data_IF_000284074500
#
_entry.id   IF_000284074500
#
_cell.length_a   1.000
_cell.length_b   1.000
_cell.length_c   1.000
_cell.angle_alpha   90.00
_cell.angle_beta   90.00
_cell.angle_gamma   90.00
#
_symmetry.space_group_name_H-M   'P 1'
#
loop_
_entity.id
_entity.type
_entity.pdbx_description
1 polymer ?
#
# COMPACT_ATOMS: atom_id res chain seq x y z
N UNK A 1 37.01 2.38 -23.94
CA UNK A 1 35.78 2.42 -23.03
C UNK A 1 34.84 3.52 -22.58
N UNK A 2 33.71 3.48 -23.00
CA UNK A 2 32.78 4.74 -23.21
C UNK A 2 32.58 5.08 -21.19
N UNK A 3 32.60 6.63 -21.22
CA UNK A 3 32.59 6.93 -19.80
C UNK A 3 31.22 6.24 -19.50
N UNK A 4 30.79 5.97 -18.21
CA UNK A 4 29.71 5.70 -17.82
C UNK A 4 28.50 6.69 -17.76
N UNK A 5 27.38 6.37 -18.63
CA UNK A 5 26.40 7.64 -19.02
C UNK A 5 25.88 8.53 -17.40
N UNK A 6 26.02 9.87 -17.54
CA UNK A 6 25.55 10.75 -16.54
C UNK A 6 24.24 10.11 -16.21
N UNK A 7 24.45 9.89 -15.11
CA UNK A 7 23.18 9.31 -14.07
C UNK A 7 22.09 10.20 -14.35
N UNK A 8 22.38 11.59 -14.03
CA UNK A 8 21.56 12.58 -14.47
C UNK A 8 20.64 12.57 -15.76
N UNK A 9 21.20 12.43 -16.51
CA UNK A 9 20.38 12.20 -18.07
C UNK A 9 20.01 10.69 -18.07
N UNK A 10 20.36 9.82 -17.22
CA UNK A 10 19.83 8.85 -17.25
C UNK A 10 18.50 9.00 -16.54
N UNK A 11 18.27 9.55 -15.33
CA UNK A 11 17.58 9.81 -14.70
C UNK A 11 16.34 10.75 -15.69
N UNK A 12 16.49 11.64 -16.16
CA UNK A 12 15.68 12.41 -17.47
C UNK A 12 15.25 11.87 -18.12
N UNK A 13 15.77 10.93 -19.07
CA UNK A 13 15.32 9.74 -19.84
C UNK A 13 14.21 8.99 -19.38
N UNK A 14 14.56 8.36 -17.78
CA UNK A 14 13.82 7.41 -17.61
C UNK A 14 12.17 8.02 -16.61
N UNK A 15 12.44 9.57 -16.37
CA UNK A 15 10.85 10.16 -15.91
C UNK A 15 10.65 10.49 -17.70
N UNK A 16 11.58 10.85 -18.49
CA UNK A 16 10.23 11.61 -20.13
C UNK A 16 9.80 10.23 -20.27
N UNK A 17 10.29 8.89 -20.32
CA UNK A 17 9.75 7.79 -21.25
C UNK A 17 8.89 7.26 -20.19
N UNK A 18 8.84 6.96 -18.80
CA UNK A 18 8.25 6.28 -17.92
C UNK A 18 7.44 6.89 -16.56
N UNK A 19 7.36 8.22 -16.70
CA UNK A 19 6.81 8.92 -15.15
C UNK A 19 5.42 9.12 -15.19
N UNK A 20 4.39 8.58 -14.57
CA UNK A 20 3.44 9.03 -14.68
C UNK A 20 2.64 10.15 -15.37
N UNK A 21 3.25 11.17 -14.57
CA UNK A 21 2.75 12.52 -14.87
C UNK A 21 3.65 13.35 -16.13
N UNK A 22 4.64 12.69 -16.50
CA UNK A 22 5.58 13.04 -17.29
C UNK A 22 5.01 14.18 -18.15
N UNK A 23 3.96 14.77 -19.06
CA UNK A 23 3.28 15.49 -19.55
C UNK A 23 3.86 17.06 -18.99
N UNK A 24 3.97 16.92 -17.40
CA UNK A 24 3.92 18.27 -16.02
C UNK A 24 4.92 18.58 -16.66
N UNK A 25 5.88 18.28 -17.19
CA UNK A 25 7.48 18.72 -17.50
C UNK A 25 7.53 19.19 -19.27
N UNK A 26 8.07 20.15 -19.69
CA UNK A 26 9.09 20.68 -20.81
C UNK A 26 10.32 20.06 -20.45
N UNK A 27 10.41 19.36 -20.97
CA UNK A 27 12.12 18.35 -20.86
C UNK A 27 12.90 18.67 -21.41
N UNK A 28 13.39 20.01 -22.63
CA UNK A 28 14.22 20.62 -23.78
C UNK A 28 14.59 21.54 -22.56
N UNK A 29 13.39 22.00 -22.01
CA UNK A 29 13.71 23.47 -21.04
C UNK A 29 14.51 22.82 -19.49
N UNK A 30 13.92 21.63 -19.16
CA UNK A 30 14.47 20.76 -17.85
C UNK A 30 16.05 19.96 -18.70
N UNK A 31 16.70 20.28 -19.38
CA UNK A 31 17.72 19.18 -19.53
C UNK A 31 18.65 21.22 -19.78
N UNK A 32 17.88 21.92 -20.09
CA UNK A 32 18.59 22.73 -20.54
C UNK A 32 19.11 23.15 -18.55
N UNK A 33 18.18 23.51 -18.17
CA UNK A 33 18.36 23.95 -16.91
C UNK A 33 19.53 23.38 -16.03
N UNK A 34 19.48 22.11 -16.57
CA UNK A 34 20.23 21.07 -15.67
C UNK A 34 21.69 21.07 -16.12
N UNK A 35 22.15 21.52 -17.79
CA UNK A 35 23.38 22.04 -18.39
C UNK A 35 23.99 23.55 -17.39
N UNK A 36 22.69 24.50 -17.32
CA UNK A 36 23.10 25.64 -16.70
C UNK A 36 23.85 25.87 -15.42
N UNK A 37 23.35 23.83 -14.01
CA UNK A 37 23.29 24.30 -12.92
C UNK A 37 24.75 24.44 -12.29
N UNK A 38 25.30 25.86 -11.33
CA UNK A 38 25.74 26.17 -10.98
C UNK A 38 27.24 25.17 -10.44
N UNK A 39 26.45 23.62 -10.01
CA UNK A 39 27.15 22.76 -9.41
C UNK A 39 26.19 21.67 -9.40
N UNK A 40 26.79 20.61 -8.92
CA UNK A 40 26.60 19.80 -7.99
C UNK A 40 25.26 19.58 -7.65
N UNK A 41 25.32 20.19 -6.56
CA UNK A 41 23.88 20.77 -5.45
C UNK A 41 22.61 21.45 -5.85
N UNK A 42 23.31 21.97 -6.81
CA UNK A 42 21.92 22.65 -7.54
C UNK A 42 21.64 21.73 -8.72
N UNK A 43 22.06 21.10 -9.76
CA UNK A 43 21.96 20.44 -10.56
C UNK A 43 20.56 18.88 -9.67
N UNK A 44 21.18 18.31 -8.50
CA UNK A 44 20.58 17.07 -7.41
C UNK A 44 19.04 17.96 -7.42
N UNK A 45 19.17 19.39 -7.11
CA UNK A 45 18.07 20.28 -6.46
C UNK A 45 16.86 19.90 -7.49
N UNK A 46 17.31 20.88 -8.86
CA UNK A 46 16.64 20.61 -10.17
C UNK A 46 16.13 19.25 -10.31
N UNK A 47 16.85 18.13 -10.20
CA UNK A 47 16.07 16.79 -10.45
C UNK A 47 15.61 16.46 -9.39
N UNK A 48 15.63 16.72 -8.27
CA UNK A 48 14.52 16.33 -7.18
C UNK A 48 13.41 17.04 -7.40
N UNK A 49 13.41 18.38 -7.84
CA UNK A 49 11.61 18.78 -8.13
C UNK A 49 11.29 18.37 -9.34
N UNK A 50 12.14 18.23 -10.51
CA UNK A 50 11.53 17.39 -11.60
C UNK A 50 10.92 15.72 -11.43
N UNK A 51 11.62 15.16 -10.64
CA UNK A 51 11.21 13.60 -10.01
C UNK A 51 9.50 14.14 -9.16
N UNK A 52 9.72 14.95 -8.48
CA UNK A 52 8.11 15.19 -8.05
C UNK A 52 7.21 15.47 -8.46
N UNK A 53 7.10 16.76 -9.58
CA UNK A 53 6.36 16.91 -10.61
C UNK A 53 6.09 16.27 -11.77
N UNK A 54 6.92 15.26 -11.79
CA UNK A 54 6.51 14.24 -12.82
C UNK A 54 6.25 12.53 -12.79
N UNK A 55 6.31 12.49 -11.15
CA UNK A 55 5.70 11.52 -10.16
C UNK A 55 4.73 12.20 -8.77
N UNK A 56 3.84 12.91 -9.14
CA UNK A 56 2.92 13.57 -8.05
C UNK A 56 3.83 13.79 -6.41
N UNK A 57 4.80 13.41 -6.39
CA UNK A 57 5.17 13.77 -5.00
C UNK A 57 5.65 12.12 -4.61
N UNK A 58 4.94 10.84 -5.37
CA UNK A 58 5.59 9.87 -4.79
C UNK A 58 6.84 9.02 -5.46
N UNK A 59 7.83 9.48 -6.47
CA UNK A 59 8.94 9.14 -6.36
C UNK A 59 9.69 9.68 -6.14
N UNK A 60 11.18 9.20 -5.97
CA UNK A 60 12.27 9.59 -4.89
C UNK A 60 13.42 9.18 -6.00
N UNK A 61 14.35 9.70 -5.67
CA UNK A 61 16.15 9.30 -6.37
C UNK A 61 16.94 9.44 -4.37
N UNK A 62 16.70 7.82 -4.66
CA UNK A 62 17.95 7.31 -3.48
C UNK A 62 19.02 7.15 -3.70
N UNK A 63 20.19 8.21 -2.94
CA UNK A 63 21.61 8.48 -3.47
C UNK A 63 22.32 7.16 -2.83
N UNK A 64 23.31 6.92 -3.93
CA UNK A 64 24.30 6.24 -3.67
C UNK A 64 24.83 5.77 -2.21
N UNK A 65 25.40 7.28 -1.69
CA UNK A 65 25.38 7.44 -0.19
C UNK A 65 24.86 7.30 1.18
N UNK A 66 23.03 7.59 0.65
CA UNK A 66 22.24 6.95 1.64
C UNK A 66 22.26 5.15 1.52
N UNK A 67 22.33 5.07 0.70
CA UNK A 67 22.12 3.29 0.54
C UNK A 67 23.64 2.89 1.38
N UNK A 68 24.35 3.10 1.72
CA UNK A 68 25.61 2.96 2.38
C UNK A 68 25.52 2.73 3.94
N UNK A 69 24.90 3.59 4.46
CA UNK A 69 24.14 4.13 6.10
C UNK A 69 23.22 3.04 6.55
N UNK A 70 23.44 2.17 7.55
CA UNK A 70 22.21 1.62 8.11
C UNK A 70 21.17 2.46 8.57
N UNK A 71 21.46 3.68 9.52
CA UNK A 71 20.40 4.68 9.73
C UNK A 71 20.02 5.44 8.77
N UNK A 72 20.74 6.14 8.10
CA UNK A 72 19.86 7.11 6.48
C UNK A 72 19.24 6.28 5.30
N UNK A 73 19.41 5.17 5.70
CA UNK A 73 17.98 4.50 4.78
C UNK A 73 16.77 4.20 5.41
N UNK A 74 16.57 4.33 6.82
CA UNK A 74 15.33 3.82 7.13
C UNK A 74 14.45 5.20 7.22
N UNK A 75 15.13 6.30 7.60
CA UNK A 75 14.32 7.56 7.34
C UNK A 75 14.06 8.42 6.66
N UNK A 76 15.36 8.09 5.03
CA UNK A 76 14.50 8.93 3.69
C UNK A 76 13.61 7.91 3.36
N UNK A 77 13.15 6.81 3.23
CA UNK A 77 12.21 5.70 2.52
C UNK A 77 10.94 6.19 3.64
N UNK A 78 10.92 6.43 4.22
CA UNK A 78 9.95 7.22 5.51
C UNK A 78 9.61 8.48 5.36
N UNK A 79 10.38 9.12 4.84
CA UNK A 79 9.90 10.65 4.46
C UNK A 79 9.62 11.09 3.38
N UNK A 80 10.17 10.15 2.39
CA UNK A 80 9.05 10.44 0.80
C UNK A 80 7.38 10.61 0.83
N UNK A 81 6.98 9.63 2.29
CA UNK A 81 5.62 9.91 2.48
C UNK A 81 5.30 10.78 4.08
N UNK A 82 6.41 11.79 3.98
CA UNK A 82 5.67 12.90 5.12
C UNK A 82 6.14 14.09 4.66
N UNK A 83 5.82 14.38 3.52
CA UNK A 83 5.65 16.19 3.48
C UNK A 83 3.88 16.92 3.91
N UNK A 84 3.68 16.06 5.49
CA UNK A 84 2.91 17.17 6.03
C UNK A 84 3.48 16.63 7.44
N UNK A 85 3.47 17.86 8.50
CA UNK A 85 4.05 17.50 9.80
C UNK A 85 2.83 16.86 10.64
N UNK A 86 3.35 15.99 11.90
CA UNK A 86 1.97 15.64 12.14
C UNK A 86 1.80 16.47 12.89
N UNK A 87 0.24 16.44 13.07
CA UNK A 87 -0.90 16.79 13.60
C UNK A 87 -0.55 16.20 14.98
N UNK A 88 -0.31 17.09 16.26
CA UNK A 88 -0.05 16.69 17.70
C UNK A 88 -1.25 15.70 18.14
N UNK A 89 -2.25 15.58 17.59
CA UNK A 89 -3.05 14.44 18.19
C UNK A 89 -3.34 13.60 17.57
N UNK A 90 -2.57 13.01 16.40
CA UNK A 90 -2.01 11.64 16.28
C UNK A 90 -1.97 10.73 16.96
N UNK A 91 -0.79 10.77 18.08
CA UNK A 91 -0.32 10.07 18.76
C UNK A 91 -0.68 9.22 19.83
N UNK A 92 -1.86 10.14 20.40
CA UNK A 92 -3.33 9.30 21.75
C UNK A 92 -3.81 8.29 20.65
N UNK A 93 -3.62 8.03 19.56
CA UNK A 93 -4.52 6.65 18.63
C UNK A 93 -3.93 5.82 18.60
N UNK A 94 -2.29 5.48 19.04
CA UNK A 94 -1.54 4.02 18.99
C UNK A 94 -2.07 3.20 19.93
N UNK A 95 -3.08 3.14 20.83
CA UNK A 95 -3.05 1.99 21.86
C UNK A 95 -3.03 0.97 21.20
N UNK A 96 -2.35 0.20 21.39
CA UNK A 96 -2.37 -1.74 21.16
C UNK A 96 -3.53 -1.90 21.82
N UNK A 97 -4.62 -2.39 20.92
CA UNK A 97 -5.90 -2.69 21.62
C UNK A 97 -5.58 -4.04 21.95
N UNK A 98 -5.86 -4.39 22.83
CA UNK A 98 -6.52 -5.45 23.92
C UNK A 98 -6.85 -6.56 22.83
N UNK A 99 -6.48 -7.79 23.17
CA UNK A 99 -7.26 -8.85 21.80
C UNK A 99 -8.78 -8.53 22.70
N UNK A 100 -9.52 -8.56 21.24
CA UNK A 100 -11.02 -8.38 21.26
C UNK A 100 -11.31 -9.69 21.83
N UNK A 101 -12.71 -9.11 22.73
CA UNK A 101 -13.09 -10.42 23.92
C UNK A 101 -13.37 -11.03 23.23
N UNK A 102 -13.93 -12.41 23.46
CA UNK A 102 -14.00 -14.21 23.15
C UNK A 102 -15.78 -13.27 22.99
N UNK A 103 -16.90 -12.63 23.66
CA UNK A 103 -17.99 -12.56 23.64
C UNK A 103 -18.34 -11.61 22.33
N UNK A 104 -17.17 -10.35 22.01
CA UNK A 104 -17.44 -10.05 20.71
C UNK A 104 -17.61 -10.43 19.13
N UNK A 105 -18.73 -9.83 18.71
CA UNK A 105 -19.23 -10.63 17.11
C UNK A 105 -18.23 -9.80 16.04
N UNK A 106 -17.67 -8.96 16.47
CA UNK A 106 -16.67 -8.18 15.57
C UNK A 106 -15.52 -8.45 15.28
N UNK A 107 -14.46 -9.64 14.57
CA UNK A 107 -12.99 -9.64 14.69
C UNK A 107 -12.47 -7.92 13.96
N UNK A 108 -10.61 -8.03 14.70
CA UNK A 108 -9.98 -7.11 14.01
C UNK A 108 -8.72 -7.34 14.13
N UNK A 109 -8.66 -6.62 12.81
CA UNK A 109 -7.09 -6.58 12.51
C UNK A 109 -6.40 -5.38 12.18
N UNK A 110 -5.20 -4.79 12.13
CA UNK A 110 -4.35 -4.03 11.80
C UNK A 110 -3.58 -4.90 10.72
N UNK A 111 -2.99 -3.79 9.93
CA UNK A 111 -2.15 -4.24 8.95
C UNK A 111 -1.07 -3.18 9.23
N UNK A 112 -0.15 -3.64 9.85
CA UNK A 112 1.01 -2.34 10.06
C UNK A 112 1.37 -2.07 8.44
N UNK A 113 2.45 -0.82 8.71
CA UNK A 113 3.98 -0.53 7.81
C UNK A 113 4.47 -1.74 7.05
N UNK A 114 4.63 -2.38 6.24
CA UNK A 114 5.49 -3.66 5.60
C UNK A 114 6.95 -2.77 4.63
N UNK A 115 8.33 -2.75 5.25
CA UNK A 115 9.28 -1.78 5.16
C UNK A 115 10.14 -3.10 4.46
N UNK A 116 10.30 -3.15 3.57
CA UNK A 116 11.26 -4.34 3.18
C UNK A 116 13.13 -3.98 3.13
N UNK A 117 13.85 -4.89 3.47
CA UNK A 117 15.11 -4.44 3.21
C UNK A 117 15.31 -5.01 2.02
N UNK A 118 15.58 -3.56 1.13
CA UNK A 118 15.73 -3.98 -0.42
C UNK A 118 17.22 -4.28 -0.29
N UNK A 119 18.35 -4.12 0.29
CA UNK A 119 18.89 -4.63 0.06
C UNK A 119 19.99 -6.14 0.51
N UNK A 120 18.86 -6.40 1.46
CA UNK A 120 18.64 -7.92 1.61
C UNK A 120 18.69 -9.20 0.18
N UNK A 121 19.45 -10.19 0.05
CA UNK A 121 19.29 -10.90 -0.89
C UNK A 121 17.66 -11.42 -1.18
N UNK A 122 17.57 -11.62 -2.43
CA UNK A 122 15.88 -11.79 -2.67
C UNK A 122 15.38 -12.87 -1.93
N UNK A 123 16.06 -13.79 -1.69
CA UNK A 123 15.84 -14.89 -1.19
C UNK A 123 15.53 -14.82 0.49
N UNK A 124 16.16 -13.66 1.14
CA UNK A 124 15.99 -13.66 2.68
C UNK A 124 14.84 -12.32 2.47
N UNK A 125 14.39 -11.61 1.14
CA UNK A 125 13.36 -10.43 1.02
C UNK A 125 12.01 -11.26 0.64
N UNK A 126 12.08 -12.70 0.19
CA UNK A 126 10.98 -13.46 0.35
C UNK A 126 10.45 -13.64 0.86
N UNK A 127 11.32 -14.67 2.24
CA UNK A 127 11.44 -14.89 3.45
C UNK A 127 10.67 -13.65 4.98
N UNK A 128 10.79 -12.54 4.39
CA UNK A 128 10.59 -11.52 5.05
C UNK A 128 8.92 -11.48 5.10
N UNK A 129 8.91 -11.53 3.76
CA UNK A 129 7.06 -11.09 3.01
C UNK A 129 6.30 -12.34 3.42
N UNK A 130 7.07 -14.01 3.42
CA UNK A 130 6.55 -14.68 3.66
C UNK A 130 5.96 -14.58 5.20
N UNK A 131 6.97 -14.49 6.15
CA UNK A 131 6.67 -14.08 7.59
C UNK A 131 5.92 -13.34 7.94
N UNK A 132 5.70 -12.21 7.43
CA UNK A 132 4.83 -10.81 7.64
C UNK A 132 3.20 -11.58 6.73
N UNK A 133 3.30 -11.95 6.04
CA UNK A 133 2.01 -13.10 5.59
C UNK A 133 1.13 -13.58 6.43
N UNK A 134 2.02 -14.35 6.58
CA UNK A 134 1.54 -15.73 8.00
C UNK A 134 1.29 -15.12 9.09
N UNK A 135 2.11 -13.70 9.63
CA UNK A 135 1.93 -13.20 10.85
C UNK A 135 0.48 -12.66 11.05
N UNK A 136 0.15 -12.02 9.75
CA UNK A 136 -1.16 -11.60 9.64
C UNK A 136 -2.22 -12.71 9.82
N UNK A 137 -2.04 -13.78 8.92
CA UNK A 137 -3.37 -15.14 8.89
C UNK A 137 -3.29 -15.51 10.38
N UNK A 138 -2.26 -15.56 10.75
CA UNK A 138 -1.72 -16.05 12.78
C UNK A 138 -3.00 -15.58 13.11
N UNK A 139 -2.51 -14.15 13.24
CA UNK A 139 -3.65 -13.33 13.91
C UNK A 139 -5.23 -13.42 13.51
N UNK A 140 -5.68 -13.28 11.99
CA UNK A 140 -7.01 -13.76 11.93
C UNK A 140 -7.25 -15.31 12.19
N UNK A 141 -6.18 -16.14 12.47
CA UNK A 141 -7.03 -17.20 12.67
C UNK A 141 -6.82 -17.41 14.46
N UNK A 142 -6.28 -16.34 15.33
CA UNK A 142 -6.87 -16.55 16.79
C UNK A 142 -7.98 -15.85 17.18
N UNK A 143 -8.10 -14.52 15.73
CA UNK A 143 -8.85 -14.21 16.25
C UNK A 143 -10.62 -14.84 15.95
N UNK A 144 -10.49 -15.46 14.61
CA UNK A 144 -11.49 -15.96 14.65
C UNK A 144 -11.96 -17.52 15.17
N UNK A 145 -11.17 -18.04 16.43
CA UNK A 145 -11.17 -19.11 17.12
C UNK A 145 -12.87 -18.49 17.85
N UNK A 146 -13.02 -17.47 17.83
CA UNK A 146 -14.11 -17.13 18.42
C UNK A 146 -15.44 -16.86 17.28
N UNK A 147 -16.35 -16.94 17.02
CA UNK A 147 -17.89 -16.66 16.21
C UNK A 147 -17.63 -15.15 16.10
N UNK A 148 -17.41 -14.85 14.49
CA UNK A 148 -16.69 -13.57 14.14
C UNK A 148 -18.10 -13.27 12.91
N UNK A 149 -18.91 -12.82 12.90
CA UNK A 149 -20.10 -12.37 11.98
C UNK A 149 -19.29 -11.07 10.69
N UNK A 150 -18.62 -10.21 11.18
CA UNK A 150 -17.67 -9.50 10.16
C UNK A 150 -16.27 -8.61 11.16
N UNK A 151 -16.38 -8.12 10.48
CA UNK A 151 -14.58 -7.78 10.28
C UNK A 151 -14.05 -6.18 10.37
N UNK A 152 -13.09 -5.74 11.26
CA UNK A 152 -12.71 -4.72 11.50
C UNK A 152 -11.01 -4.76 10.97
N UNK A 153 -10.63 -4.04 9.61
CA UNK A 153 -9.60 -4.12 8.90
C UNK A 153 -8.69 -2.99 9.20
N UNK A 154 -8.17 -2.54 10.25
CA UNK A 154 -7.46 -0.97 10.62
C UNK A 154 -6.24 -0.81 9.85
N UNK A 155 -6.15 -0.11 9.18
CA UNK A 155 -5.05 0.77 7.99
C UNK A 155 -4.90 2.26 8.19
N UNK A 156 -5.33 2.74 9.68
CA UNK A 156 -5.05 4.17 9.64
C UNK A 156 -3.58 3.99 10.29
N UNK A 157 -2.60 3.40 10.19
CA UNK A 157 -1.29 3.55 10.74
C UNK A 157 -0.76 2.81 9.98
N UNK A 158 -1.14 2.63 8.80
CA UNK A 158 -0.61 1.79 7.45
C UNK A 158 0.14 2.98 6.46
N UNK A 159 1.77 3.59 6.67
CA UNK A 159 2.05 4.40 5.53
C UNK A 159 2.29 3.65 4.35
N UNK A 160 1.90 2.45 3.96
CA UNK A 160 2.60 1.59 2.68
C UNK A 160 4.25 0.37 2.94
N UNK A 161 4.96 0.57 1.99
CA UNK A 161 5.80 -0.44 1.69
C UNK A 161 5.67 -1.80 0.76
N UNK A 162 5.71 -2.83 1.10
CA UNK A 162 5.30 -3.61 0.17
C UNK A 162 3.79 -4.31 0.24
N UNK A 163 3.23 -4.33 -1.09
CA UNK A 163 1.54 -4.36 -0.75
C UNK A 163 1.42 -6.07 -0.99
N UNK A 164 2.32 -6.70 -1.60
CA UNK A 164 2.13 -8.32 -1.67
C UNK A 164 2.19 -9.11 -0.26
N UNK A 165 2.67 -8.68 0.62
CA UNK A 165 2.22 -9.49 2.12
C UNK A 165 1.53 -9.21 2.37
N UNK A 166 0.95 -7.61 2.48
CA UNK A 166 -0.22 -7.36 3.43
C UNK A 166 -1.25 -8.09 2.53
N UNK A 167 -1.60 -8.46 1.50
CA UNK A 167 -2.71 -8.46 -0.17
C UNK A 167 -2.93 -10.38 0.65
N UNK A 168 -1.87 -10.68 0.88
CA UNK A 168 -1.37 -12.27 0.86
C UNK A 168 -1.61 -12.52 2.69
N UNK A 169 -1.55 -11.96 3.48
CA UNK A 169 -1.86 -12.00 4.64
C UNK A 169 -3.46 -12.15 4.94
N UNK A 170 -3.67 -10.89 4.40
CA UNK A 170 -5.56 -10.63 4.75
C UNK A 170 -5.78 -11.18 3.18
N UNK A 171 -5.56 -12.05 2.80
CA UNK A 171 -6.24 -12.94 1.39
C UNK A 171 -7.93 -13.64 2.35
N UNK A 172 -7.72 -14.38 3.26
CA UNK A 172 -8.95 -14.81 3.70
C UNK A 172 -10.23 -13.64 4.15
N UNK A 173 -10.39 -12.44 4.14
CA UNK A 173 -11.29 -11.10 4.40
C UNK A 173 -11.51 -11.01 2.86
N UNK A 174 -10.12 -11.32 1.77
CA UNK A 174 -10.71 -10.10 0.90
C UNK A 174 -11.05 -11.23 -0.27
N UNK A 175 -11.25 -12.68 -0.48
CA UNK A 175 -11.92 -13.47 -1.17
C UNK A 175 -13.11 -13.89 -0.95
N UNK A 176 -13.92 -13.19 -2.05
CA UNK A 176 -15.21 -14.42 -1.97
C UNK A 176 -15.39 -15.98 -2.43
N UNK A 177 -14.47 -16.11 -2.99
CA UNK A 177 -14.49 -17.31 -3.25
C UNK A 177 -13.13 -18.15 -2.93
N UNK A 178 -13.14 -18.81 -1.61
CA UNK A 178 -11.33 -19.26 -1.07
C UNK A 178 -11.00 -20.08 -1.69
N UNK A 179 -11.27 -20.96 -2.63
CA UNK A 179 -11.02 -21.89 -3.66
C UNK A 179 -10.67 -21.30 -5.37
N UNK A 180 -11.24 -20.58 -5.86
CA UNK A 180 -10.63 -19.38 -6.87
C UNK A 180 -9.72 -18.68 -7.21
N UNK A 181 -9.92 -18.48 -8.46
CA UNK A 181 -9.36 -16.73 -9.03
C UNK A 181 -9.75 -15.70 -8.64
N UNK A 182 -9.48 -15.05 -7.75
CA UNK A 182 -10.10 -13.59 -7.96
C UNK A 182 -9.24 -12.18 -8.31
N UNK A 183 -10.01 -11.29 -9.31
CA UNK A 183 -9.19 -10.04 -9.44
C UNK A 183 -9.33 -9.16 -8.12
N UNK A 184 -8.66 -8.44 -7.37
CA UNK A 184 -8.83 -7.81 -6.42
C UNK A 184 -7.97 -6.20 -6.45
N UNK A 185 -7.97 -5.69 -7.85
CA UNK A 185 -7.25 -4.61 -8.28
C UNK A 185 -6.59 -4.68 -9.37
N UNK A 186 -6.35 -3.38 -9.95
CA UNK A 186 -5.07 -3.38 -10.70
C UNK A 186 -3.72 -2.34 -10.82
N UNK A 187 -2.95 -2.20 -11.36
CA UNK A 187 -2.00 -1.10 -12.03
C UNK A 187 -2.60 -0.52 -13.56
N UNK A 188 -3.07 0.67 -13.62
CA UNK A 188 -3.03 1.81 -14.78
C UNK A 188 -1.97 2.28 -15.62
N UNK A 189 -1.58 1.40 -16.67
CA UNK A 189 -0.41 2.26 -17.09
C UNK A 189 -1.08 2.61 -18.73
N UNK A 190 -1.35 3.65 -18.41
CA UNK A 190 -1.72 4.41 -19.93
C UNK A 190 -2.72 3.56 -20.38
N UNK A 191 -2.85 2.74 -21.67
CA UNK A 191 -4.23 2.33 -21.97
C UNK A 191 -4.46 0.39 -21.45
N UNK A 192 -3.37 -0.05 -20.72
CA UNK A 192 -3.29 -1.16 -20.07
C UNK A 192 -3.53 -1.45 -18.53
N UNK A 193 -3.53 -2.42 -18.25
CA UNK A 193 -4.15 -2.36 -17.06
C UNK A 193 -3.14 -4.16 -16.69
N UNK A 194 -2.72 -3.84 -15.67
CA UNK A 194 -2.20 -4.77 -14.39
C UNK A 194 -2.56 -5.62 -13.42
N UNK A 195 -3.08 -6.23 -13.72
CA UNK A 195 -4.61 -7.04 -12.80
C UNK A 195 -4.17 -7.79 -11.35
N UNK A 196 -4.49 -7.28 -10.14
CA UNK A 196 -3.73 -8.18 -9.07
C UNK A 196 -4.88 -8.89 -8.89
N UNK A 197 -4.47 -10.24 -8.38
CA UNK A 197 -5.62 -11.53 -7.90
C UNK A 197 -4.73 -12.37 -7.12
N UNK A 198 -5.81 -12.96 -6.52
CA UNK A 198 -5.91 -13.77 -5.54
C UNK A 198 -6.41 -15.53 -5.81
N UNK A 199 -5.56 -16.09 -5.52
CA UNK A 199 -5.73 -17.45 -5.57
C UNK A 199 -5.44 -18.32 -4.14
N UNK A 200 -5.89 -19.41 -4.17
CA UNK A 200 -5.73 -20.13 -2.72
C UNK A 200 -4.17 -20.23 -2.16
N UNK A 201 -3.59 -19.24 -1.04
CA UNK A 201 -1.85 -19.33 -0.60
C UNK A 201 -1.71 -18.61 -1.92
N UNK A 202 -1.86 -17.80 -2.70
CA UNK A 202 -1.36 -16.41 -3.91
C UNK A 202 -1.89 -15.53 -4.02
N UNK A 203 -0.83 -14.40 -4.04
CA UNK A 203 -1.01 -13.17 -4.69
C UNK A 203 -0.48 -13.01 -5.98
N UNK A 204 -0.86 -12.90 -7.08
CA UNK A 204 -0.73 -12.64 -8.76
C UNK A 204 -0.49 -11.32 -8.91
N UNK A 205 0.38 -10.38 -9.99
CA UNK A 205 0.16 -9.85 -11.08
C UNK A 205 0.15 -10.12 -12.38
N UNK A 206 -1.14 -9.80 -13.16
CA UNK A 206 -1.55 -10.45 -14.40
C UNK A 206 -1.49 -11.96 -13.74
N UNK A 207 -0.84 -12.88 -14.59
CA UNK A 207 -0.95 -14.47 -13.85
C UNK A 207 0.23 -14.93 -13.86
N UNK A 208 1.01 -14.39 -13.33
CA UNK A 208 2.61 -14.29 -12.48
C UNK A 208 2.43 -14.16 -11.21
N UNK A 209 2.39 -15.14 -10.22
CA UNK A 209 2.64 -15.42 -8.71
C UNK A 209 3.83 -14.42 -8.37
N UNK A 210 3.57 -13.33 -7.19
CA UNK A 210 4.37 -12.33 -6.70
C UNK A 210 4.60 -12.96 -5.34
N UNK A 211 3.91 -13.68 -4.60
CA UNK A 211 4.15 -14.12 -3.59
C UNK A 211 3.32 -15.05 -3.59
N UNK A 212 3.57 -16.68 -2.55
CA UNK A 212 2.97 -17.93 -2.70
C UNK A 212 3.21 -18.28 -1.15
N UNK A 213 2.51 -19.06 -0.20
CA UNK A 213 2.67 -19.42 0.88
C UNK A 213 3.05 -20.72 1.02
N UNK A 214 4.13 -21.37 1.54
CA UNK A 214 4.50 -22.67 1.63
C UNK A 214 3.90 -23.83 2.78
N UNK A 215 2.90 -23.17 2.95
CA UNK A 215 1.15 -23.84 3.72
C UNK A 215 0.12 -23.58 2.96
N UNK A 216 -0.65 -24.62 3.22
CA UNK A 216 -2.23 -24.08 2.88
C UNK A 216 -2.62 -23.03 3.68
N UNK A 217 -3.34 -22.16 2.70
CA UNK A 217 -3.54 -20.82 3.70
C UNK A 217 -4.84 -21.35 4.75
N UNK A 218 -5.05 -19.99 5.72
CA UNK A 218 -6.14 -19.78 6.60
C UNK A 218 -7.19 -19.57 5.98
N UNK A 219 -8.35 -20.23 6.00
CA UNK A 219 -10.00 -20.06 5.68
C UNK A 219 -10.44 -19.72 7.29
N UNK A 220 -11.37 -18.62 6.89
CA UNK A 220 -12.34 -18.14 7.86
C UNK A 220 -13.15 -19.09 8.51
N UNK A 221 -13.65 -18.94 9.25
CA UNK A 221 -14.93 -19.96 9.94
C UNK A 221 -16.40 -19.45 9.13
N UNK A 222 -16.53 -18.45 9.00
CA UNK A 222 -17.24 -18.10 8.37
C UNK A 222 -17.00 -17.18 6.97
N UNK A 223 -17.10 -17.52 6.20
CA UNK A 223 -16.06 -17.44 4.39
C UNK A 223 -16.95 -16.03 4.25
N UNK A 224 -16.63 -15.11 3.60
CA UNK A 224 -16.87 -14.13 2.56
C UNK A 224 -17.61 -12.58 3.68
N UNK A 225 -16.81 -12.35 5.40
CA UNK A 225 -17.34 -11.77 6.10
C UNK A 225 -17.44 -10.38 5.40
N UNK A 226 -18.38 -9.49 6.11
CA UNK A 226 -18.91 -8.59 5.86
C UNK A 226 -17.65 -7.62 6.58
N UNK A 227 -16.68 -6.63 5.96
CA UNK A 227 -15.86 -5.89 6.18
C UNK A 227 -15.79 -4.57 6.42
N UNK A 228 -15.88 -3.91 7.29
CA UNK A 228 -15.22 -2.54 7.64
C UNK A 228 -14.16 -2.11 7.71
N UNK A 229 -13.13 -1.50 6.32
CA UNK A 229 -12.03 -0.80 6.46
C UNK A 229 -11.54 0.52 7.36
N UNK A 230 -10.74 1.00 8.18
CA UNK A 230 -10.90 1.84 8.59
C UNK A 230 -9.65 2.59 7.91
N UNK A 231 -9.51 3.88 7.67
CA UNK A 231 -8.26 4.41 6.49
C UNK A 231 -8.07 6.17 7.56
N UNK A 232 -7.49 6.79 7.19
CA UNK A 232 -7.14 8.24 7.24
C UNK A 232 -5.83 8.61 6.76
N UNK A 233 -5.57 9.96 6.93
CA UNK A 233 -4.39 10.88 6.71
C UNK A 233 -3.14 10.28 6.50
N UNK A 234 -2.94 9.00 7.84
CA UNK A 234 -1.97 8.32 7.56
C UNK A 234 -1.72 6.91 6.51
N UNK A 235 -2.64 6.70 6.08
CA UNK A 235 -2.77 5.43 5.09
C UNK A 235 -2.29 5.61 4.11
N UNK A 236 -1.15 5.55 3.73
CA UNK A 236 -0.78 5.86 1.90
C UNK A 236 0.00 4.29 1.45
N UNK A 237 0.46 4.98 0.14
CA UNK A 237 1.03 3.93 -0.61
C UNK A 237 0.46 2.56 -1.29
N UNK A 238 1.30 1.55 -0.85
CA UNK A 238 0.46 0.27 -0.52
C UNK A 238 -0.86 0.02 0.66
N UNK A 239 -0.95 1.22 1.44
CA UNK A 239 -2.00 0.60 2.48
C UNK A 239 -3.27 1.21 1.65
N UNK A 240 -2.98 2.01 0.51
CA UNK A 240 -3.82 2.85 -0.31
C UNK A 240 -4.37 1.65 -1.31
N UNK A 241 -3.90 0.70 -1.54
CA UNK A 241 -3.62 -0.36 -2.70
C UNK A 241 -4.64 -1.79 -1.73
N UNK A 242 -4.21 -1.94 -0.30
CA UNK A 242 -5.07 -2.68 0.45
C UNK A 242 -6.39 -2.23 0.65
N UNK A 243 -6.44 -1.22 0.50
CA UNK A 243 -8.24 0.06 0.61
C UNK A 243 -8.54 -0.50 -0.63
N UNK A 244 -8.47 0.02 -1.81
CA UNK A 244 -8.48 -0.04 -3.05
C UNK A 244 -8.69 -1.96 -3.37
N UNK A 245 -7.91 -3.03 -2.66
CA UNK A 245 -8.37 -4.08 -2.77
C UNK A 245 -9.54 -4.58 -1.91
N UNK A 246 -10.17 -3.77 -0.69
CA UNK A 246 -11.44 -3.93 -0.54
C UNK A 246 -12.62 -3.28 -1.17
N UNK A 247 -11.87 -2.23 -2.11
CA UNK A 247 -13.50 -1.39 -2.33
C UNK A 247 -14.08 -2.17 -3.62
N UNK A 248 -15.13 -1.70 -3.84
CA UNK A 248 -15.82 -2.54 -5.35
C UNK A 248 -16.10 -4.30 -4.36
N UNK A 249 -16.04 -4.70 -3.21
CA UNK A 249 -16.65 -5.66 -2.82
C UNK A 249 -17.53 -5.32 -2.21
N UNK A 250 -19.35 -6.50 -2.47
CA UNK A 250 -20.11 -5.79 -2.07
C UNK A 250 -20.71 -5.42 -0.30
N UNK A 251 -19.75 -6.42 0.15
CA UNK A 251 -19.65 -6.42 1.96
C UNK A 251 -18.48 -5.63 2.28
N UNK A 252 -17.95 -4.88 1.73
CA UNK A 252 -16.81 -4.27 2.12
C UNK A 252 -17.13 -2.65 2.19
N UNK A 253 -16.98 -2.07 3.40
CA UNK A 253 -17.33 -0.54 3.20
C UNK A 253 -15.95 0.52 4.22
N UNK A 254 -15.79 1.61 3.63
CA UNK A 254 -14.25 2.28 4.46
C UNK A 254 -15.11 3.32 5.61
N UNK A 255 -14.19 3.41 6.16
CA UNK A 255 -14.65 4.27 7.60
C UNK A 255 -13.70 5.13 7.64
N UNK A 256 -13.93 6.35 8.23
CA UNK A 256 -13.01 7.80 8.69
C UNK A 256 -12.07 9.03 7.96
N UNK A 257 -11.18 8.93 7.35
CA UNK A 257 -10.89 9.87 6.74
C UNK A 257 -10.20 10.01 5.55
N UNK A 258 -9.89 11.01 4.83
CA UNK A 258 -9.28 10.71 3.46
C UNK A 258 -7.55 10.26 3.91
N UNK A 259 -7.24 9.46 2.66
CA UNK A 259 -5.77 9.20 2.72
C UNK A 259 -4.71 10.12 2.49
N UNK A 260 -4.10 9.53 2.02
CA UNK A 260 -1.97 10.83 1.85
C UNK A 260 -2.68 10.76 0.22
N UNK A 261 -2.51 10.12 -0.43
CA UNK A 261 -2.64 10.41 -1.39
C UNK A 261 -1.50 10.25 -2.23
N UNK A 262 -1.55 8.76 -2.28
CA UNK A 262 -0.03 8.19 -2.94
C UNK A 262 -0.79 6.87 -3.39
N UNK A 263 -1.97 6.66 -4.04
CA UNK A 263 -2.57 5.76 -4.65
C UNK A 263 -1.78 4.93 -5.79
N UNK A 264 -0.49 5.15 -6.25
CA UNK A 264 0.23 5.08 -7.50
C UNK A 264 1.13 4.25 -7.00
N UNK A 265 2.16 3.31 -8.57
CA UNK A 265 2.72 2.40 -8.18
C UNK A 265 3.99 2.95 -8.82
N UNK A 266 4.84 2.60 -7.52
CA UNK A 266 6.51 2.95 -7.88
C UNK A 266 7.24 1.89 -8.17
N UNK A 267 8.19 1.63 -9.14
CA UNK A 267 9.24 0.64 -9.83
C UNK A 267 10.52 1.23 -9.57
N UNK A 268 11.29 0.46 -8.53
CA UNK A 268 12.88 0.61 -8.06
C UNK A 268 13.35 0.17 -9.63
N UNK A 269 14.36 1.39 -9.86
CA UNK A 269 15.08 1.42 -10.95
C UNK A 269 16.81 1.48 -10.89
N UNK A 270 17.34 0.70 -10.52
CA UNK A 270 18.75 0.63 -10.09
C UNK A 270 19.77 1.47 -11.31
N UNK A 271 20.12 2.58 -10.75
CA UNK A 271 21.12 3.45 -11.83
C UNK A 271 22.38 2.85 -11.36
N UNK A 272 23.62 3.35 -13.19
CA UNK A 272 24.91 2.98 -12.92
C UNK A 272 26.02 3.16 -11.94
N UNK A 273 25.27 4.09 -11.01
CA UNK A 273 26.14 4.78 -9.74
C UNK A 273 25.76 3.76 -8.77
N UNK A 274 25.18 3.19 -8.55
CA UNK A 274 24.63 2.75 -7.53
C UNK A 274 23.34 2.83 -6.63
N UNK A 275 22.63 4.16 -7.07
CA UNK A 275 21.51 4.81 -6.60
C UNK A 275 20.26 4.43 -7.34
N UNK A 276 19.24 4.55 -6.53
CA UNK A 276 17.87 3.87 -6.96
C UNK A 276 17.02 5.07 -7.33
N UNK A 277 16.44 4.89 -8.44
CA UNK A 277 15.26 5.77 -8.72
C UNK A 277 13.84 5.40 -8.36
N UNK A 278 13.27 5.62 -7.72
CA UNK A 278 11.88 5.16 -7.30
C UNK A 278 10.91 5.72 -8.13
N UNK A 279 10.83 5.21 -9.83
CA UNK A 279 9.55 5.85 -10.90
C UNK A 279 8.25 5.08 -10.76
N UNK A 280 7.39 6.15 -10.20
CA UNK A 280 6.07 6.38 -10.78
C UNK A 280 5.10 6.35 -11.42
N UNK A 281 5.10 5.17 -12.15
CA UNK A 281 4.72 4.90 -13.28
C UNK A 281 2.99 4.43 -13.87
N UNK A 282 2.43 4.33 -12.44
CA UNK A 282 1.04 4.05 -12.91
C UNK A 282 0.07 3.90 -11.25
N UNK A 283 -1.39 4.56 -11.98
CA UNK A 283 -2.11 4.54 -10.91
C UNK A 283 -2.82 3.29 -10.34
N UNK A 284 -3.27 3.04 -9.27
CA UNK A 284 -3.71 1.92 -8.44
C UNK A 284 -4.94 2.13 -8.71
N UNK A 285 -5.85 1.16 -9.32
CA UNK A 285 -7.59 1.15 -9.19
C UNK A 285 -8.10 -0.03 -8.40
N UNK A 286 -9.35 0.31 -8.09
CA UNK A 286 -9.93 -1.08 -7.65
C UNK A 286 -10.48 -2.56 -8.44
N UNK A 287 -11.05 -3.40 -7.96
CA UNK A 287 -11.50 -4.65 -8.74
C UNK A 287 -12.83 -3.84 -9.78
N UNK A 288 -13.09 -2.73 -9.54
CA UNK A 288 -14.11 -2.07 -10.63
C UNK A 288 -13.62 -1.08 -12.01
N UNK A 289 -11.92 -1.26 -11.95
CA UNK A 289 -11.23 -0.17 -12.39
C UNK A 289 -11.41 1.26 -12.18
N UNK A 290 -11.68 1.52 -10.84
CA UNK A 290 -12.07 3.22 -9.99
C UNK A 290 -10.26 3.49 -9.71
N UNK A 291 -9.90 4.46 -9.84
CA UNK A 291 -9.03 4.81 -9.37
C UNK A 291 -8.26 5.99 -9.70
N UNK A 292 -7.87 6.93 -9.19
CA UNK A 292 -7.27 8.25 -9.79
C UNK A 292 -5.63 8.72 -9.63
N UNK A 293 -4.97 7.77 -8.85
CA UNK A 293 -3.66 8.26 -8.35
C UNK A 293 -3.58 9.00 -6.90
N UNK A 294 -4.66 9.67 -6.40
CA UNK A 294 -4.91 10.27 -6.06
C UNK A 294 -5.27 10.14 -3.97
N UNK A 295 -5.96 10.79 -3.55
CA UNK A 295 -6.36 10.65 -2.15
C UNK A 295 -7.82 9.79 -2.36
N UNK A 296 -7.87 8.46 -1.46
CA UNK A 296 -8.87 7.76 -1.45
C UNK A 296 -9.52 8.49 -0.12
N UNK A 297 -11.11 8.84 -0.58
CA UNK A 297 -12.28 9.37 0.28
C UNK A 297 -12.69 8.41 0.65
N UNK A 298 -12.85 7.92 2.09
CA UNK A 298 -13.79 7.12 2.75
C UNK A 298 -15.71 7.04 2.58
N UNK A 299 -15.87 6.14 2.08
CA UNK A 299 -17.33 5.48 2.16
C UNK A 299 -18.39 6.30 2.99
N UNK A 300 -17.55 6.82 4.06
CA UNK A 300 -18.64 7.31 5.72
C UNK A 300 -16.61 7.61 6.13
N UNK A 301 -17.36 9.01 5.73
CA UNK A 301 -16.85 10.48 6.42
C UNK A 301 -16.72 10.60 7.83
N UNK A 302 -15.99 10.27 8.67
CA UNK A 302 -15.76 10.84 10.39
C UNK A 302 -14.45 11.34 10.58
N UNK A 303 -14.24 12.42 11.14
CA UNK A 303 -13.04 12.96 11.48
C UNK A 303 -12.78 12.01 13.00
N UNK A 304 -13.53 12.21 14.26
CA UNK A 304 -13.18 11.18 14.92
C UNK A 304 -12.56 9.93 15.19
N UNK A 305 -11.56 9.62 15.82
CA UNK A 305 -10.99 8.03 15.33
C UNK A 305 -11.98 7.09 15.99
N UNK A 306 -12.36 7.44 16.74
CA UNK A 306 -13.45 6.40 18.12
C UNK A 306 -14.41 6.06 17.45
N UNK A 307 -15.24 7.34 16.64
CA UNK A 307 -16.60 7.50 15.95
C UNK A 307 -16.28 6.71 14.94
N UNK A 308 -15.35 6.88 13.83
CA UNK A 308 -14.91 6.01 12.76
C UNK A 308 -15.45 4.91 13.50
N UNK A 309 -14.77 3.66 14.54
CA UNK A 309 -14.60 2.68 14.52
C UNK A 309 -16.28 1.87 15.00
N UNK A 310 -16.72 3.04 15.85
CA UNK A 310 -18.17 3.00 16.56
C UNK A 310 -19.37 2.51 15.22
N UNK A 311 -19.07 3.63 14.83
CA UNK A 311 -19.62 3.60 13.04
C UNK A 311 -19.49 2.67 12.11
N UNK A 312 -18.52 2.10 12.17
CA UNK A 312 -17.90 0.68 11.21
C UNK A 312 -17.97 0.11 11.70
N UNK A 313 -18.59 -0.48 13.79
CA UNK A 313 -19.14 -1.61 14.13
C UNK A 313 -20.70 -1.30 13.64
N UNK A 314 -21.12 -0.87 13.71
CA UNK A 314 -22.83 -0.37 13.62
C UNK A 314 -23.37 -0.56 12.75
N UNK A 315 -22.08 -0.41 11.33
CA UNK A 315 -22.49 -0.76 10.16
C UNK A 315 -22.33 -2.53 9.98
N UNK A 316 -21.47 -3.10 10.54
CA UNK A 316 -21.06 -4.68 10.82
C UNK A 316 -22.36 -4.98 11.36
N UNK A 317 -22.92 -4.91 12.64
CA UNK A 317 -23.76 -5.20 13.52
C UNK A 317 -25.04 -5.44 12.64
N UNK A 318 -25.43 -4.16 11.60
CA UNK A 318 -26.08 -4.22 10.59
C UNK A 318 -26.30 -5.43 9.98
N UNK A 319 -24.96 -5.52 9.32
CA UNK A 319 -25.14 -7.11 8.44
C UNK A 319 -26.11 -8.03 8.16
N UNK A 320 -26.50 -8.61 7.22
CA UNK A 320 -27.25 -10.15 7.68
C UNK A 320 -26.76 -11.16 8.24
N UNK A 321 -25.59 -11.42 8.10
CA UNK A 321 -24.58 -12.30 8.33
C UNK A 321 -24.60 -12.13 10.49
N UNK A 322 -24.29 -10.76 10.65
CA UNK A 322 -24.33 -10.32 11.70
C UNK A 322 -25.71 -10.50 12.61
N UNK A 323 -26.81 -9.98 11.79
CA UNK A 323 -28.05 -10.32 12.90
C UNK A 323 -28.27 -11.66 12.69
N UNK A 324 -28.31 -12.63 12.09
CA UNK A 324 -28.14 -13.87 12.13
C UNK A 324 -28.05 -14.59 13.11
N UNK A 325 -26.62 -14.37 13.49
CA UNK A 325 -25.38 -14.62 14.52
C UNK A 325 -26.25 -14.34 15.80
N UNK A 326 -26.78 -12.85 15.77
CA UNK A 326 -27.39 -12.81 17.10
C UNK A 326 -28.57 -12.91 17.34
N UNK A 327 -29.20 -13.76 16.32
CA UNK A 327 -31.08 -14.51 16.66
C UNK A 327 -30.55 -15.79 17.21
N UNK A 328 -29.08 -15.98 16.92
CA UNK A 328 -28.93 -17.78 17.25
C UNK A 328 -28.34 -17.93 18.76
N UNK A 329 -28.44 -16.57 19.35
CA UNK A 329 -27.50 -16.78 20.59
C UNK A 329 -28.66 -16.60 21.44
#
# INVERSE_FOLDING_TARGET
MSEPPDVREKILQLLEEGALYRDRIDWPEARQQLQHASGTAEADKILDQLIARSTGNHGLWIRASAMSSPSGRMERIASAGQLQRPHPESAAASRKRERTEASDPIGWIAIPTFKENSTAPSTVREQQQLTFALQLQSQLQMEDAHDRCGWIVDLRQNQGGNMWPMLLGVAPLLAKNPNGKEVIGAFHLGATHQAWSLQPGRVLIENRTRLELNSPPYVLRHPAPPVAVLIGHRTASSGEMVTLAFRGRPTARSFGQETAGFSTANTPVPLPDGSVLLLTGAVAVDRNLKGDGGKLQPDVTVSDAAEAERSARNWLLAQPQCRAMASNR
#
